data_IF_226049146876
#
_entry.id   IF_226049146876
#
_cell.length_a   1.000
_cell.length_b   1.000
_cell.length_c   1.000
_cell.angle_alpha   90.00
_cell.angle_beta   90.00
_cell.angle_gamma   90.00
#
_symmetry.space_group_name_H-M   'P 1'
#
loop_
_entity.id
_entity.type
_entity.pdbx_description
1 polymer ?
#
# COMPACT_ATOMS: atom_id res chain seq x y z
N UNK A 1 -3.85 55.46 -23.51
CA UNK A 1 -4.12 54.12 -22.75
C UNK A 1 -5.09 53.93 -22.42
N UNK A 2 -5.96 52.93 -23.07
CA UNK A 2 -7.13 52.48 -22.57
C UNK A 2 -7.53 51.84 -21.46
N UNK A 3 -7.95 52.17 -20.16
CA UNK A 3 -7.84 51.85 -19.03
C UNK A 3 -8.77 50.88 -19.53
N UNK A 4 -8.65 49.64 -18.59
CA UNK A 4 -9.05 48.35 -18.73
C UNK A 4 -10.89 48.70 -17.94
N UNK A 5 -12.18 48.55 -18.60
CA UNK A 5 -13.37 48.66 -17.89
C UNK A 5 -13.42 47.33 -16.98
N UNK A 6 -13.53 47.70 -16.02
CA UNK A 6 -14.06 46.88 -14.52
C UNK A 6 -15.25 46.91 -15.24
N UNK A 7 -15.51 45.27 -15.35
CA UNK A 7 -16.82 44.75 -15.84
C UNK A 7 -17.74 45.15 -14.38
N UNK A 8 -18.42 45.92 -14.49
CA UNK A 8 -19.48 46.35 -13.12
C UNK A 8 -20.88 45.54 -13.68
N UNK A 9 -20.72 43.92 -14.22
CA UNK A 9 -21.99 43.37 -13.95
C UNK A 9 -22.26 43.23 -12.27
N UNK A 10 -23.36 44.35 -12.08
CA UNK A 10 -23.97 44.65 -10.64
C UNK A 10 -24.29 42.61 -10.58
N UNK A 11 -23.83 42.18 -9.15
CA UNK A 11 -24.33 40.75 -9.32
C UNK A 11 -25.41 40.63 -8.80
N UNK A 12 -26.37 40.47 -9.46
CA UNK A 12 -28.09 40.39 -9.85
C UNK A 12 -28.33 39.26 -8.53
N UNK A 13 -29.03 39.50 -7.53
CA UNK A 13 -29.28 38.16 -6.61
C UNK A 13 -30.21 37.36 -7.21
N UNK A 14 -29.71 36.44 -7.62
CA UNK A 14 -30.83 34.99 -7.92
C UNK A 14 -31.62 34.39 -7.13
N UNK A 15 -32.84 35.05 -7.38
CA UNK A 15 -33.57 34.23 -6.14
C UNK A 15 -34.03 32.67 -6.25
N UNK A 16 -33.59 32.10 -7.41
CA UNK A 16 -33.99 30.75 -7.26
C UNK A 16 -32.56 29.51 -7.20
N UNK A 17 -31.42 30.90 -6.36
CA UNK A 17 -30.72 29.89 -5.68
C UNK A 17 -29.99 30.17 -4.18
N UNK A 18 -30.33 28.99 -3.42
CA UNK A 18 -30.56 29.22 -2.16
C UNK A 18 -28.82 29.23 -1.71
N UNK A 19 -28.41 30.29 -2.00
CA UNK A 19 -27.08 30.36 -1.14
C UNK A 19 -26.35 29.57 -0.03
N UNK A 20 -27.28 29.65 0.80
CA UNK A 20 -26.91 28.62 2.06
C UNK A 20 -26.63 27.29 1.66
N UNK A 21 -27.47 26.44 0.88
CA UNK A 21 -27.14 25.33 0.36
C UNK A 21 -26.10 24.96 -0.89
N UNK A 22 -25.76 26.25 -1.60
CA UNK A 22 -24.84 26.20 -2.15
C UNK A 22 -23.42 26.26 -1.53
N UNK A 23 -23.29 27.04 -0.50
CA UNK A 23 -22.06 27.47 0.88
C UNK A 23 -21.94 25.75 0.80
N UNK A 24 -22.64 25.22 1.64
CA UNK A 24 -23.41 23.77 2.17
C UNK A 24 -22.35 22.95 1.41
N UNK A 25 -22.55 22.66 -0.08
CA UNK A 25 -22.17 21.86 -1.41
C UNK A 25 -20.87 22.35 -1.74
N UNK A 26 -20.50 23.36 -1.48
CA UNK A 26 -18.75 23.66 -1.45
C UNK A 26 -18.19 23.40 -0.19
N UNK A 27 -18.70 23.63 0.80
CA UNK A 27 -18.00 23.38 2.32
C UNK A 27 -17.84 21.77 2.17
N UNK A 28 -18.81 21.05 1.35
CA UNK A 28 -18.43 19.29 1.28
C UNK A 28 -17.42 19.02 0.15
N UNK A 29 -17.66 19.88 -0.76
CA UNK A 29 -16.58 19.63 -1.93
C UNK A 29 -15.06 19.67 -1.06
N UNK A 30 -15.09 20.50 -0.75
CA UNK A 30 -13.45 21.21 -0.22
C UNK A 30 -13.00 20.70 1.07
N UNK A 31 -14.29 19.88 2.02
CA UNK A 31 -13.82 19.28 2.75
C UNK A 31 -13.93 17.77 2.59
N UNK A 32 -12.95 16.79 2.64
CA UNK A 32 -12.84 15.91 1.97
C UNK A 32 -13.30 15.01 3.66
N UNK A 33 -13.62 13.73 3.62
CA UNK A 33 -13.42 12.45 4.84
C UNK A 33 -12.27 12.24 4.81
N UNK A 34 -11.39 12.54 5.63
CA UNK A 34 -10.34 11.63 6.16
C UNK A 34 -9.87 10.57 7.11
N UNK A 35 -9.93 9.46 6.95
CA UNK A 35 -9.90 8.49 7.29
C UNK A 35 -8.66 8.43 8.19
N UNK A 36 -7.89 9.08 8.26
CA UNK A 36 -6.60 8.57 8.90
C UNK A 36 -6.97 9.57 9.87
N UNK A 37 -6.26 9.09 11.07
CA UNK A 37 -6.93 9.95 12.31
C UNK A 37 -5.99 11.56 12.77
N UNK A 38 -4.76 10.88 12.47
CA UNK A 38 -3.60 11.69 12.73
C UNK A 38 -3.88 13.19 11.71
N UNK A 39 -4.10 12.90 10.51
CA UNK A 39 -4.76 14.15 9.99
C UNK A 39 -5.75 14.65 9.87
N UNK A 40 -6.48 13.84 10.07
CA UNK A 40 -7.99 14.48 10.30
C UNK A 40 -8.03 15.40 11.89
N UNK A 41 -7.05 15.43 12.71
CA UNK A 41 -6.73 16.03 14.36
C UNK A 41 -6.22 16.96 13.69
N UNK A 42 -5.26 16.90 12.97
CA UNK A 42 -4.62 18.07 12.58
C UNK A 42 -5.15 19.16 11.52
N UNK A 43 -6.56 18.70 11.27
CA UNK A 43 -7.16 19.89 9.87
C UNK A 43 -7.37 20.11 10.75
N UNK A 44 -7.54 21.84 10.04
CA UNK A 44 -8.17 23.16 10.17
C UNK A 44 -9.43 23.07 9.12
N UNK A 45 -10.83 23.35 9.26
CA UNK A 45 -11.55 23.93 8.75
C UNK A 45 -11.59 25.21 8.03
N UNK A 46 -10.87 26.12 8.49
CA UNK A 46 -11.13 27.69 8.45
C UNK A 46 -9.81 27.90 7.82
N UNK A 47 -8.83 26.42 6.62
CA UNK A 47 -7.89 26.70 5.76
C UNK A 47 -8.50 25.94 4.65
N UNK A 48 -7.89 26.42 3.40
CA UNK A 48 -8.09 25.65 2.31
C UNK A 48 -7.07 24.52 2.41
N UNK A 49 -7.56 23.25 1.77
CA UNK A 49 -7.04 22.01 1.41
C UNK A 49 -5.52 22.07 1.44
N UNK A 50 -5.11 22.69 0.41
CA UNK A 50 -3.54 23.05 -0.05
C UNK A 50 -3.17 23.35 0.83
N UNK A 51 -3.57 24.31 1.92
CA UNK A 51 -2.64 25.21 3.13
C UNK A 51 -2.89 24.17 4.27
N UNK A 52 -3.78 23.51 4.57
CA UNK A 52 -3.53 22.34 5.58
C UNK A 52 -2.86 21.39 4.85
N UNK A 53 -2.60 20.72 3.70
CA UNK A 53 -1.44 19.84 3.51
C UNK A 53 -0.18 19.91 3.42
N UNK A 54 0.28 21.17 3.30
CA UNK A 54 1.05 22.03 3.08
C UNK A 54 1.60 22.07 4.47
N UNK A 55 0.94 22.76 5.68
CA UNK A 55 1.34 22.70 6.96
C UNK A 55 1.94 21.82 7.05
N UNK A 56 1.49 20.17 7.04
CA UNK A 56 1.46 19.12 7.75
C UNK A 56 3.00 18.85 6.57
N UNK A 57 2.99 19.26 5.92
CA UNK A 57 4.49 18.69 4.61
C UNK A 57 3.66 17.80 3.35
N UNK A 58 2.69 17.66 3.06
CA UNK A 58 1.77 17.05 2.16
C UNK A 58 2.01 17.94 1.02
N UNK A 59 2.00 17.15 -0.02
CA UNK A 59 1.78 17.82 -1.35
C UNK A 59 0.35 17.93 -1.66
N UNK A 60 -0.51 19.12 -2.26
CA UNK A 60 -1.62 19.38 -2.73
C UNK A 60 -2.02 18.79 -3.97
N UNK A 61 -0.96 18.56 -4.82
CA UNK A 61 -0.99 18.10 -6.10
C UNK A 61 0.05 17.95 -6.74
N UNK A 62 0.13 16.16 -6.85
CA UNK A 62 1.63 15.60 -7.29
C UNK A 62 2.05 15.82 -8.26
N UNK A 63 1.50 16.42 -9.15
CA UNK A 63 1.88 16.70 -11.10
C UNK A 63 2.69 18.48 -10.65
N UNK A 64 2.64 18.99 -9.54
CA UNK A 64 3.23 19.99 -9.38
C UNK A 64 4.54 19.53 -8.37
N UNK A 65 3.77 19.21 -7.27
CA UNK A 65 5.50 18.57 -6.61
C UNK A 65 6.63 17.38 -7.11
N UNK A 66 5.58 16.80 -8.42
CA UNK A 66 6.87 15.84 -8.77
C UNK A 66 6.81 16.24 -10.66
N UNK A 67 6.82 16.73 -10.89
CA UNK A 67 7.12 16.75 -12.27
C UNK A 67 7.47 15.86 -13.07
N UNK A 68 6.45 14.99 -14.17
CA UNK A 68 6.59 13.91 -15.02
C UNK A 68 7.23 14.72 -16.08
N UNK A 69 8.81 14.00 -15.96
CA UNK A 69 9.93 14.86 -16.97
C UNK A 69 9.15 13.76 -18.24
N UNK A 70 8.79 14.90 -19.27
CA UNK A 70 8.32 14.60 -20.82
C UNK A 70 9.17 14.62 -21.76
N UNK A 71 9.49 13.33 -22.17
CA UNK A 71 10.50 13.61 -22.78
C UNK A 71 10.46 14.33 -24.53
N UNK A 72 10.43 15.71 -24.63
CA UNK A 72 9.98 16.44 -25.41
C UNK A 72 10.86 17.47 -25.14
N UNK A 73 11.36 17.77 -26.91
CA UNK A 73 12.42 18.86 -27.22
C UNK A 73 12.59 19.93 -26.61
N UNK A 74 11.59 20.25 -26.00
CA UNK A 74 12.15 22.26 -25.26
C UNK A 74 12.17 21.87 -23.73
N UNK A 75 12.97 22.03 -23.34
CA UNK A 75 13.28 21.99 -22.03
C UNK A 75 12.54 24.04 -21.70
N UNK A 76 12.21 23.65 -20.36
CA UNK A 76 12.35 24.73 -19.51
C UNK A 76 12.07 24.17 -18.01
N UNK A 77 12.65 23.49 -17.11
CA UNK A 77 12.19 23.06 -15.84
C UNK A 77 11.30 23.93 -14.99
N UNK A 78 9.79 24.07 -15.19
CA UNK A 78 9.62 24.75 -14.47
C UNK A 78 9.88 24.71 -12.94
N UNK A 79 10.38 25.69 -12.80
CA UNK A 79 11.02 25.98 -10.88
C UNK A 79 9.84 25.16 -9.85
N UNK A 80 10.64 24.55 -9.18
CA UNK A 80 9.94 24.02 -8.02
C UNK A 80 9.51 25.44 -7.32
N UNK A 81 8.26 25.80 -7.09
CA UNK A 81 7.90 26.87 -6.13
C UNK A 81 8.82 26.61 -4.74
N UNK A 82 9.40 27.52 -4.37
CA UNK A 82 10.01 27.13 -2.94
C UNK A 82 9.00 26.81 -2.16
N UNK A 83 9.56 25.33 -1.51
CA UNK A 83 9.11 24.66 -0.47
C UNK A 83 8.70 25.30 0.75
N UNK A 84 7.46 25.01 0.82
CA UNK A 84 6.22 25.84 1.74
C UNK A 84 6.71 25.67 3.03
N UNK A 85 6.78 26.90 4.49
CA UNK A 85 6.98 26.44 5.43
C UNK A 85 6.08 25.53 6.67
N UNK A 86 6.85 24.13 6.78
CA UNK A 86 6.04 23.12 7.30
C UNK A 86 5.88 23.62 8.87
N UNK A 87 4.56 23.92 9.10
CA UNK A 87 4.35 24.34 10.63
C UNK A 87 3.75 23.05 11.67
N UNK A 88 3.24 21.72 11.02
CA UNK A 88 3.42 20.95 11.50
C UNK A 88 4.01 19.43 11.17
N UNK A 89 5.27 19.65 11.52
CA UNK A 89 6.14 18.54 11.10
C UNK A 89 5.78 17.30 12.03
N UNK A 90 5.57 16.75 12.72
CA UNK A 90 5.39 15.67 13.35
C UNK A 90 4.38 15.00 12.76
N UNK A 91 3.67 15.60 11.83
CA UNK A 91 2.87 14.69 11.34
C UNK A 91 3.13 13.84 10.13
N UNK A 92 3.90 14.25 9.66
CA UNK A 92 4.97 13.43 8.35
C UNK A 92 5.79 12.43 9.36
N UNK A 93 6.87 12.69 10.31
CA UNK A 93 7.32 12.29 11.10
C UNK A 93 6.49 10.62 11.52
N UNK A 94 5.24 10.75 11.85
CA UNK A 94 4.39 9.40 12.18
C UNK A 94 3.88 8.80 11.12
N UNK A 95 3.61 9.76 10.15
CA UNK A 95 3.43 8.73 8.68
C UNK A 95 4.78 7.70 8.28
N UNK A 96 5.80 8.64 8.50
CA UNK A 96 6.90 7.61 8.02
C UNK A 96 7.44 6.41 8.89
N UNK A 97 7.05 7.10 10.20
CA UNK A 97 7.03 5.57 11.26
C UNK A 97 6.50 4.36 11.04
N UNK A 98 4.77 4.58 10.71
CA UNK A 98 4.11 4.03 10.66
C UNK A 98 4.07 3.32 9.15
N UNK A 99 4.81 4.02 8.01
CA UNK A 99 4.76 3.34 6.72
C UNK A 99 6.33 2.48 7.11
N UNK A 100 6.98 2.77 8.01
CA UNK A 100 8.54 2.00 8.46
C UNK A 100 8.15 0.44 8.44
N UNK A 101 7.22 0.22 9.43
CA UNK A 101 6.68 -1.12 10.30
C UNK A 101 6.25 -2.06 9.05
N UNK A 102 7.16 -3.24 9.16
CA UNK A 102 6.66 -3.91 8.18
C UNK A 102 4.99 -4.50 8.13
N UNK A 103 4.87 -4.50 7.17
CA UNK A 103 3.19 -5.63 6.75
C UNK A 103 3.30 -6.94 7.32
N UNK A 104 2.49 -7.52 8.24
CA UNK A 104 2.16 -9.23 8.64
C UNK A 104 1.55 -9.55 7.36
N UNK A 105 2.63 -10.69 7.07
CA UNK A 105 1.82 -11.83 5.74
C UNK A 105 1.21 -12.58 6.12
N UNK A 106 -0.04 -12.37 6.14
CA UNK A 106 -1.22 -13.07 6.13
C UNK A 106 -1.64 -14.12 5.22
N UNK A 107 -0.54 -14.48 4.71
CA UNK A 107 -0.88 -15.68 2.83
C UNK A 107 -0.86 -17.17 4.37
N UNK A 108 -1.97 -18.01 4.12
CA UNK A 108 -1.98 -19.27 4.18
C UNK A 108 -1.60 -20.20 2.74
N UNK A 109 -1.86 -21.51 3.35
CA UNK A 109 -1.68 -22.87 2.38
C UNK A 109 -2.74 -23.47 2.35
N UNK A 110 -3.38 -24.56 1.57
CA UNK A 110 -4.44 -25.10 1.31
C UNK A 110 -3.80 -26.40 2.26
N UNK A 111 -4.95 -27.36 2.91
CA UNK A 111 -4.75 -28.47 3.40
C UNK A 111 -4.07 -29.81 2.30
N UNK A 112 -4.63 -29.50 0.93
CA UNK A 112 -4.10 -30.30 0.19
C UNK A 112 -2.37 -30.03 -0.24
N UNK A 113 -2.20 -28.81 -0.01
CA UNK A 113 -1.02 -28.53 -0.36
C UNK A 113 0.46 -28.99 0.67
N UNK A 114 -0.45 -28.77 2.01
CA UNK A 114 0.29 -29.20 3.24
C UNK A 114 0.44 -30.81 3.14
N UNK A 115 -0.24 -31.10 3.13
CA UNK A 115 -0.30 -32.94 3.00
C UNK A 115 0.26 -33.51 1.30
N UNK A 116 0.51 -32.86 0.81
CA UNK A 116 1.40 -33.25 -0.66
C UNK A 116 2.58 -32.85 -0.32
N UNK A 117 3.33 -32.03 0.39
CA UNK A 117 4.33 -31.26 1.29
C UNK A 117 5.10 -32.38 1.85
N UNK A 118 4.39 -32.98 3.24
CA UNK A 118 4.34 -33.39 4.57
C UNK A 118 4.53 -35.00 3.43
N UNK A 119 3.56 -35.17 2.63
CA UNK A 119 4.04 -36.77 2.23
C UNK A 119 5.78 -36.89 1.18
N UNK A 120 5.95 -36.10 0.95
CA UNK A 120 7.15 -36.02 0.07
C UNK A 120 8.57 -36.05 0.67
N UNK A 121 8.25 -34.92 1.76
CA UNK A 121 9.21 -34.93 3.26
C UNK A 121 9.43 -36.23 3.72
N UNK A 122 8.45 -37.12 4.15
CA UNK A 122 8.08 -38.32 4.58
C UNK A 122 9.11 -39.29 3.61
N UNK A 123 8.57 -39.09 2.47
CA UNK A 123 9.35 -40.66 1.80
C UNK A 123 10.59 -40.17 1.29
N UNK A 124 10.65 -38.93 0.60
CA UNK A 124 11.76 -38.59 0.21
C UNK A 124 13.08 -37.00 0.70
N UNK A 125 12.46 -37.25 1.81
CA UNK A 125 13.33 -36.06 2.41
C UNK A 125 13.93 -34.50 1.49
N UNK A 126 14.69 -34.61 1.56
CA UNK A 126 15.49 -33.42 0.51
C UNK A 126 16.03 -33.66 -0.76
N UNK A 127 15.56 -34.88 -1.25
CA UNK A 127 15.39 -35.45 -3.04
C UNK A 127 14.82 -34.80 -3.36
N UNK A 128 14.96 -33.90 -3.97
CA UNK A 128 13.78 -33.17 -4.49
C UNK A 128 13.79 -33.76 -6.07
N UNK A 129 14.42 -34.28 -6.96
CA UNK A 129 14.53 -35.32 -8.02
C UNK A 129 13.86 -36.80 -7.71
N UNK A 130 14.05 -36.93 -6.59
CA UNK A 130 12.97 -38.72 -6.53
C UNK A 130 11.37 -37.83 -6.06
N UNK A 131 11.50 -36.49 -5.71
CA UNK A 131 9.90 -36.24 -5.08
C UNK A 131 8.89 -35.64 -6.88
N UNK A 132 9.97 -35.48 -7.49
CA UNK A 132 9.48 -35.03 -8.60
C UNK A 132 9.24 -36.40 -10.13
N UNK A 133 9.22 -37.66 -9.75
CA UNK A 133 9.30 -38.72 -10.11
C UNK A 133 8.37 -39.73 -8.87
N UNK A 134 8.07 -39.24 -7.65
CA UNK A 134 6.71 -39.89 -7.04
C UNK A 134 5.82 -39.66 -7.87
N UNK A 135 4.77 -41.03 -7.52
CA UNK A 135 3.54 -41.05 -8.21
C UNK A 135 2.46 -40.18 -7.58
N UNK A 136 2.26 -39.67 -6.57
CA UNK A 136 1.29 -38.44 -5.94
C UNK A 136 1.86 -36.97 -6.82
N UNK A 137 2.96 -37.18 -7.25
CA UNK A 137 3.58 -35.64 -8.09
C UNK A 137 1.82 -35.79 -9.76
N UNK A 138 0.89 -35.85 -9.10
CA UNK A 138 0.30 -35.95 -10.41
C UNK A 138 0.10 -34.67 -11.15
N UNK A 139 0.49 -33.92 -10.92
CA UNK A 139 0.26 -32.54 -11.62
C UNK A 139 2.16 -32.39 -12.27
N UNK A 140 2.88 -33.52 -12.27
CA UNK A 140 4.28 -33.09 -12.78
C UNK A 140 5.01 -31.93 -12.31
N UNK A 141 5.18 -31.63 -11.37
CA UNK A 141 5.59 -30.97 -10.70
C UNK A 141 7.22 -31.24 -11.26
N UNK A 142 7.82 -29.56 -11.52
CA UNK A 142 9.86 -29.97 -11.37
C UNK A 142 10.27 -30.19 -10.06
N UNK A 143 11.28 -30.48 -10.10
CA UNK A 143 11.53 -30.15 -8.75
C UNK A 143 12.29 -28.77 -7.89
N UNK A 144 12.28 -28.35 -8.76
CA UNK A 144 12.19 -26.71 -8.49
C UNK A 144 10.94 -26.00 -7.45
N UNK A 145 9.59 -26.85 -8.60
CA UNK A 145 8.43 -25.99 -8.14
C UNK A 145 8.21 -26.84 -6.75
N UNK A 146 8.31 -28.10 -6.73
CA UNK A 146 8.68 -28.98 -5.21
C UNK A 146 9.02 -28.05 -4.02
N UNK A 147 10.68 -28.00 -4.23
CA UNK A 147 11.21 -27.07 -3.54
C UNK A 147 10.89 -25.77 -3.24
N UNK A 148 9.84 -24.86 -4.15
CA UNK A 148 9.24 -24.09 -3.84
C UNK A 148 7.90 -24.38 -3.28
N UNK A 149 7.14 -25.04 -3.09
CA UNK A 149 5.82 -25.48 -2.45
C UNK A 149 6.16 -25.77 -0.99
N UNK A 150 7.64 -26.65 -0.62
CA UNK A 150 8.17 -26.78 0.66
C UNK A 150 8.62 -25.55 1.75
N UNK A 151 9.45 -24.77 0.64
CA UNK A 151 9.69 -23.20 1.40
C UNK A 151 8.12 -22.58 1.58
N UNK A 152 7.57 -22.64 0.88
CA UNK A 152 6.02 -21.71 1.30
C UNK A 152 5.64 -22.58 2.46
N UNK A 153 5.57 -23.44 2.61
CA UNK A 153 5.24 -24.31 3.72
C UNK A 153 5.80 -23.85 4.97
N UNK A 154 6.96 -23.86 4.80
CA UNK A 154 7.87 -23.06 5.62
C UNK A 154 7.50 -21.68 6.17
N UNK A 155 7.64 -21.01 5.36
CA UNK A 155 6.76 -19.52 5.68
C UNK A 155 5.81 -19.44 6.23
N UNK A 156 4.75 -19.98 5.46
CA UNK A 156 3.37 -19.65 5.90
C UNK A 156 3.21 -20.55 7.22
N UNK A 157 3.72 -21.74 8.09
CA UNK A 157 3.36 -22.39 8.99
C UNK A 157 4.36 -22.33 9.66
N UNK A 158 5.57 -22.13 9.36
CA UNK A 158 6.80 -22.62 10.40
C UNK A 158 6.90 -23.48 11.98
N UNK A 159 5.72 -23.56 12.54
CA UNK A 159 5.24 -24.21 13.68
C UNK A 159 5.03 -25.35 13.34
N UNK A 160 3.77 -25.38 12.89
CA UNK A 160 3.40 -26.60 12.15
C UNK A 160 4.34 -27.27 11.26
N UNK A 161 5.11 -26.65 10.74
CA UNK A 161 6.28 -27.30 9.65
C UNK A 161 7.34 -28.16 11.42
N UNK A 162 7.44 -27.56 11.76
CA UNK A 162 8.70 -27.44 12.62
C UNK A 162 8.00 -29.02 13.76
N UNK A 163 7.03 -28.94 13.97
CA UNK A 163 5.95 -29.81 14.70
C UNK A 163 6.06 -30.97 14.02
N UNK A 164 5.79 -31.27 12.83
CA UNK A 164 6.09 -32.08 11.61
C UNK A 164 7.52 -32.80 11.37
N UNK A 165 8.48 -32.18 11.52
CA UNK A 165 9.85 -32.41 11.12
C UNK A 165 9.61 -33.77 12.54
N UNK A 166 9.78 -32.67 13.93
CA UNK A 166 9.93 -33.43 15.18
C UNK A 166 9.09 -34.83 15.22
N UNK A 167 8.28 -34.85 14.97
CA UNK A 167 7.49 -36.24 14.88
C UNK A 167 8.09 -37.26 13.66
N UNK A 168 8.55 -36.46 12.78
CA UNK A 168 9.59 -37.71 11.63
C UNK A 168 10.22 -38.05 12.54
N UNK A 169 11.38 -36.97 12.79
CA UNK A 169 12.68 -37.96 14.13
C UNK A 169 12.29 -38.63 15.18
N UNK A 170 11.45 -38.64 15.64
CA UNK A 170 10.66 -39.24 17.05
C UNK A 170 10.09 -40.73 16.12
N UNK A 171 9.81 -40.82 14.89
CA UNK A 171 9.53 -42.04 14.37
C UNK A 171 10.29 -42.72 13.45
N UNK A 172 11.83 -42.73 14.13
CA UNK A 172 12.82 -43.63 13.43
C UNK A 172 13.07 -44.63 14.68
N UNK A 173 12.76 -45.85 14.74
CA UNK A 173 12.73 -47.21 15.86
C UNK A 173 13.91 -47.39 14.67
N UNK A 174 15.61 -48.33 15.87
CA UNK A 174 16.04 -48.85 15.73
C UNK A 174 16.14 -49.86 14.64
N UNK A 175 16.39 -50.04 13.20
CA UNK A 175 16.91 -50.81 12.57
C UNK A 175 18.29 -51.44 13.19
N UNK A 176 17.88 -52.60 13.28
CA UNK A 176 19.10 -53.76 13.82
C UNK A 176 19.59 -54.32 12.27
#
# INVERSE_FOLDING_TARGET
>A
MPKAKKSSKRQKFDYNRDRKKLKKKFIKKYNPRIEHPQIRNAWDDNKSMARNLQEMGLAFDPNRALPVKKQGLLGEGAESRAAGVVTKPYILHHLQEEASLPEKDTKTLSSDLIEFVQHMIREHKDDYKAMARDEKNYYQDTPKQIKRKINEYKRCHPRHFDDFVNSLGATQPMTQ
#
